data_IF_480466492447
#
_entry.id   IF_480466492447
#
_cell.length_a   1.000
_cell.length_b   1.000
_cell.length_c   1.000
_cell.angle_alpha   90.00
_cell.angle_beta   90.00
_cell.angle_gamma   90.00
#
_symmetry.space_group_name_H-M   'P 1'
#
loop_
_entity.id
_entity.type
_entity.pdbx_description
1 polymer ?
#
# COMPACT_ATOMS: atom_id res chain seq x y z
N UNK A 1 -28.84 44.74 -2.98
CA UNK A 1 -27.71 44.39 -2.84
C UNK A 1 -27.39 43.15 -2.75
N UNK A 2 -26.51 42.20 -3.18
CA UNK A 2 -26.12 40.99 -2.51
C UNK A 2 -24.51 41.29 -1.69
N UNK A 3 -25.22 41.01 -0.22
CA UNK A 3 -24.02 40.90 0.70
C UNK A 3 -23.19 40.11 0.74
N UNK A 4 -21.83 39.92 -0.20
CA UNK A 4 -21.03 38.99 -0.27
C UNK A 4 -20.18 39.16 1.00
N UNK A 5 -20.27 38.49 2.22
CA UNK A 5 -19.58 38.70 3.38
C UNK A 5 -18.04 38.20 2.77
N UNK A 6 -16.91 39.03 2.96
CA UNK A 6 -16.12 38.52 2.38
C UNK A 6 -15.59 37.21 3.72
N UNK A 7 -15.69 36.41 3.24
CA UNK A 7 -14.66 35.15 3.99
C UNK A 7 -13.15 35.96 4.19
N UNK A 8 -13.12 36.26 5.62
CA UNK A 8 -11.94 36.99 5.74
C UNK A 8 -10.42 35.60 5.93
N UNK A 9 -9.80 35.92 4.69
CA UNK A 9 -8.47 34.75 4.38
C UNK A 9 -8.06 34.20 5.98
N UNK A 10 -8.05 33.09 6.12
CA UNK A 10 -7.69 32.71 7.44
C UNK A 10 -6.12 33.06 7.68
N UNK A 11 -5.66 33.38 9.29
CA UNK A 11 -4.23 33.63 8.52
C UNK A 11 -3.54 32.25 8.24
N UNK A 12 -2.39 32.16 7.31
CA UNK A 12 -1.82 31.09 6.70
C UNK A 12 -1.16 30.11 7.87
N UNK A 13 -0.82 30.24 8.97
CA UNK A 13 -0.22 29.67 10.02
C UNK A 13 -1.59 28.89 10.73
N UNK A 14 -2.79 29.27 10.82
CA UNK A 14 -4.03 29.12 11.55
C UNK A 14 -4.31 27.89 10.53
N UNK A 15 -4.58 28.11 9.07
CA UNK A 15 -4.76 26.94 7.59
C UNK A 15 -3.51 26.35 7.64
N UNK A 16 -2.82 26.16 8.46
CA UNK A 16 -1.02 25.38 8.43
C UNK A 16 -1.54 24.13 9.68
N UNK A 17 -1.46 24.98 11.12
CA UNK A 17 -2.44 24.39 12.21
C UNK A 17 -3.77 23.91 12.51
N UNK A 18 -4.17 23.83 11.26
CA UNK A 18 -5.71 23.63 10.98
C UNK A 18 -5.60 21.98 10.34
N UNK A 19 -4.84 22.25 8.92
CA UNK A 19 -4.92 21.06 7.92
C UNK A 19 -3.86 20.06 9.01
N UNK A 20 -2.90 20.69 10.08
CA UNK A 20 -2.32 19.53 10.66
C UNK A 20 -3.41 18.87 11.65
N UNK A 21 -4.14 19.66 12.24
CA UNK A 21 -4.83 19.32 13.77
C UNK A 21 -5.87 18.10 13.06
N UNK A 22 -6.40 18.74 11.89
CA UNK A 22 -7.37 18.14 11.49
C UNK A 22 -7.01 16.81 9.96
N UNK A 23 -6.03 16.26 10.30
CA UNK A 23 -5.58 14.89 10.00
C UNK A 23 -5.08 14.82 8.41
N UNK A 24 -5.08 16.07 7.62
CA UNK A 24 -4.96 16.24 6.26
C UNK A 24 -3.54 16.01 5.63
N UNK A 25 -2.77 16.12 6.63
CA UNK A 25 -1.04 15.74 6.12
C UNK A 25 -0.62 14.23 6.63
N UNK A 26 -0.17 13.51 5.58
CA UNK A 26 0.49 12.47 6.27
C UNK A 26 1.81 12.90 6.83
N UNK A 27 2.29 12.24 7.94
CA UNK A 27 4.04 12.22 7.97
C UNK A 27 4.92 12.00 7.35
N UNK A 28 5.71 13.03 7.17
CA UNK A 28 6.81 12.55 6.12
C UNK A 28 7.37 11.19 6.31
N UNK A 29 7.57 10.70 7.43
CA UNK A 29 8.08 9.23 7.32
C UNK A 29 6.79 8.51 6.89
N UNK A 30 5.45 8.86 7.10
CA UNK A 30 4.37 8.06 6.40
C UNK A 30 4.36 7.89 4.99
N UNK A 31 4.59 9.07 4.16
CA UNK A 31 4.63 9.09 2.83
C UNK A 31 5.88 8.72 2.38
N UNK A 32 7.19 8.35 2.96
CA UNK A 32 8.21 7.78 2.51
C UNK A 32 7.70 6.74 2.26
N UNK A 33 7.44 5.83 3.59
CA UNK A 33 7.29 4.71 3.97
C UNK A 33 6.03 4.39 2.66
N UNK A 34 5.38 4.57 2.63
CA UNK A 34 4.17 4.39 1.49
C UNK A 34 4.50 4.73 0.01
N UNK A 35 5.13 5.29 -0.51
CA UNK A 35 5.86 5.74 -1.46
C UNK A 35 7.14 4.50 -1.95
N UNK A 36 7.71 4.08 -0.84
CA UNK A 36 8.93 3.00 -1.17
C UNK A 36 7.94 1.30 -1.02
N UNK A 37 6.85 1.15 -0.61
CA UNK A 37 6.39 0.05 0.05
C UNK A 37 5.45 -0.13 -1.45
N UNK A 38 4.75 0.82 -1.57
CA UNK A 38 3.64 0.76 -2.64
C UNK A 38 4.37 0.71 -4.28
N UNK A 39 5.53 1.39 -4.27
CA UNK A 39 6.15 1.36 -5.47
C UNK A 39 6.62 -0.47 -5.67
N UNK A 40 7.45 -0.89 -4.57
CA UNK A 40 8.25 -2.29 -4.48
C UNK A 40 6.93 -3.25 -4.79
N UNK A 41 5.78 -2.87 -4.26
CA UNK A 41 4.43 -3.93 -4.33
C UNK A 41 4.02 -3.63 -5.94
N UNK A 42 4.19 -2.70 -6.25
CA UNK A 42 3.40 -2.82 -8.08
C UNK A 42 4.72 -3.21 -8.67
N UNK A 43 6.05 -3.38 -8.17
CA UNK A 43 7.58 -4.05 -9.18
C UNK A 43 7.30 -5.78 -8.66
N UNK A 44 6.63 -6.36 -7.61
CA UNK A 44 7.10 -7.37 -7.07
C UNK A 44 6.15 -8.53 -8.57
N UNK A 45 5.51 -8.38 -9.47
CA UNK A 45 4.78 -9.14 -10.56
C UNK A 45 6.07 -9.31 -11.46
N UNK A 46 6.68 -7.96 -11.63
CA UNK A 46 7.62 -8.61 -12.83
C UNK A 46 9.08 -9.64 -12.15
N UNK A 47 9.14 -10.07 -10.83
CA UNK A 47 9.52 -10.99 -10.22
C UNK A 47 8.85 -12.38 -10.97
N UNK A 48 7.71 -12.18 -10.96
CA UNK A 48 7.03 -13.58 -11.03
C UNK A 48 7.03 -13.90 -12.77
N UNK A 49 6.98 -12.31 -13.53
CA UNK A 49 7.43 -12.49 -15.20
C UNK A 49 8.96 -13.08 -15.54
N UNK A 50 9.56 -12.45 -14.56
CA UNK A 50 10.73 -13.11 -15.34
C UNK A 50 11.05 -14.13 -14.81
N UNK A 51 9.89 -14.93 -13.69
CA UNK A 51 10.41 -16.87 -13.86
C UNK A 51 9.62 -16.98 -14.38
N UNK A 52 8.56 -17.14 -14.70
CA UNK A 52 7.53 -17.51 -15.51
C UNK A 52 7.81 -17.15 -16.94
N UNK A 53 9.03 -16.96 -17.37
CA UNK A 53 9.59 -16.16 -18.68
C UNK A 53 9.05 -17.26 -20.26
N UNK A 54 9.95 -18.61 -19.74
CA UNK A 54 9.81 -19.46 -20.90
C UNK A 54 8.38 -19.93 -20.89
N UNK A 55 7.72 -19.82 -19.96
CA UNK A 55 6.11 -20.57 -20.33
C UNK A 55 5.10 -19.15 -20.83
N UNK A 56 5.38 -17.73 -20.69
CA UNK A 56 4.50 -17.19 -21.39
C UNK A 56 4.51 -17.10 -22.72
N UNK A 57 3.50 -17.28 -23.97
CA UNK A 57 3.97 -17.12 -25.38
C UNK A 57 4.38 -15.80 -25.55
N UNK A 58 5.02 -16.07 -26.99
CA UNK A 58 5.33 -14.96 -27.30
C UNK A 58 4.64 -13.70 -27.85
N UNK A 59 3.46 -14.00 -27.87
CA UNK A 59 2.22 -13.46 -28.34
C UNK A 59 1.34 -13.65 -27.63
N UNK A 60 0.98 -12.93 -26.37
CA UNK A 60 -0.06 -13.44 -25.71
C UNK A 60 -1.72 -12.82 -26.42
N UNK A 61 -2.54 -13.29 -26.73
CA UNK A 61 -3.95 -13.35 -27.36
C UNK A 61 -4.86 -12.40 -26.15
N UNK A 62 -5.33 -11.07 -25.92
CA UNK A 62 -6.45 -9.97 -25.14
C UNK A 62 -7.39 -10.56 -25.21
N UNK A 63 -8.08 -11.40 -26.36
CA UNK A 63 -9.35 -11.42 -27.27
C UNK A 63 -10.20 -10.39 -27.27
N UNK A 64 -9.37 -8.62 -27.58
CA UNK A 64 -9.74 -8.25 -27.93
C UNK A 64 -9.44 -7.35 -29.01
N UNK A 65 -10.41 -7.13 -29.87
CA UNK A 65 -10.43 -6.61 -31.59
C UNK A 65 -10.26 -4.98 -31.19
N UNK A 66 -8.75 -4.58 -31.99
CA UNK A 66 -8.90 -3.29 -31.78
C UNK A 66 -9.96 -2.18 -32.89
N UNK A 67 -10.31 -0.44 -33.00
CA UNK A 67 -10.38 -0.33 -33.57
C UNK A 67 -9.98 -0.37 -35.01
N UNK A 68 -11.15 -1.35 -36.17
CA UNK A 68 -10.25 -1.50 -37.40
C UNK A 68 -10.31 -3.08 -37.48
N UNK A 69 -10.59 -3.82 -36.46
CA UNK A 69 -10.37 -5.66 -36.91
C UNK A 69 -8.86 -6.04 -36.83
N UNK A 70 -8.22 -5.42 -36.11
CA UNK A 70 -6.70 -5.58 -35.68
C UNK A 70 -6.73 -6.59 -34.12
N UNK A 71 -6.12 -7.40 -34.46
CA UNK A 71 -6.10 -8.16 -32.99
C UNK A 71 -5.06 -7.49 -32.18
N UNK A 72 -5.35 -7.01 -30.71
CA UNK A 72 -4.74 -5.97 -30.11
C UNK A 72 -3.88 -6.85 -28.83
N UNK A 73 -3.16 -8.03 -29.53
CA UNK A 73 -2.89 -9.03 -28.81
C UNK A 73 -1.19 -8.90 -28.19
N UNK A 74 -0.84 -8.89 -27.14
CA UNK A 74 0.16 -8.05 -26.68
C UNK A 74 1.81 -9.30 -26.42
N UNK A 75 3.04 -8.56 -26.88
CA UNK A 75 4.03 -9.83 -26.54
C UNK A 75 4.59 -9.57 -25.39
N UNK A 76 5.28 -10.89 -25.44
CA UNK A 76 5.65 -11.38 -23.57
C UNK A 76 6.28 -10.31 -22.79
N UNK A 77 7.10 -9.21 -23.37
CA UNK A 77 7.49 -8.99 -22.33
C UNK A 77 6.89 -7.81 -21.81
N UNK A 78 5.60 -7.07 -22.86
CA UNK A 78 4.89 -6.24 -22.52
C UNK A 78 3.54 -6.68 -21.36
N UNK A 79 3.26 -8.16 -21.48
CA UNK A 79 2.43 -8.42 -20.00
C UNK A 79 3.60 -8.78 -18.85
N UNK A 80 5.16 -9.06 -18.88
CA UNK A 80 5.51 -9.64 -18.03
C UNK A 80 6.34 -8.88 -17.30
N UNK A 81 6.36 -7.28 -18.12
CA UNK A 81 7.19 -6.43 -17.15
C UNK A 81 6.84 -4.89 -17.72
N UNK A 82 6.31 -4.44 -18.96
CA UNK A 82 5.27 -3.76 -19.06
C UNK A 82 4.28 -3.51 -18.19
N UNK A 83 3.50 -3.96 -17.95
CA UNK A 83 1.97 -4.01 -17.61
C UNK A 83 2.43 -3.78 -15.84
N UNK A 84 3.22 -4.54 -15.71
CA UNK A 84 3.71 -4.24 -14.24
C UNK A 84 4.29 -2.79 -13.70
N UNK A 85 5.47 -2.39 -14.77
CA UNK A 85 5.98 -0.94 -14.91
C UNK A 85 5.37 -0.12 -15.06
N UNK A 86 3.76 -0.24 -15.78
CA UNK A 86 3.15 0.93 -16.03
C UNK A 86 2.22 1.27 -14.51
N UNK A 87 2.09 0.35 -13.87
CA UNK A 87 1.46 0.39 -12.38
C UNK A 87 2.62 1.24 -11.59
N UNK A 88 3.84 0.67 -12.09
CA UNK A 88 4.99 1.85 -10.94
C UNK A 88 5.25 3.15 -11.61
N UNK A 89 5.06 3.58 -12.77
CA UNK A 89 5.01 4.50 -13.08
C UNK A 89 3.54 5.55 -12.76
N UNK A 90 2.28 5.16 -13.18
CA UNK A 90 1.36 5.23 -12.18
C UNK A 90 1.34 5.96 -11.02
N UNK A 91 1.91 5.23 -10.10
CA UNK A 91 2.23 5.25 -8.55
C UNK A 91 3.06 6.29 -8.20
N UNK A 92 4.45 5.83 -9.06
CA UNK A 92 4.91 7.27 -8.90
C UNK A 92 4.34 8.35 -9.15
N UNK A 93 3.99 9.00 -10.34
CA UNK A 93 3.04 9.90 -10.39
C UNK A 93 1.82 10.31 -9.66
N UNK A 94 1.19 9.29 -8.84
CA UNK A 94 0.08 9.80 -8.33
C UNK A 94 0.87 10.11 -7.01
N UNK A 95 1.70 9.34 -6.50
CA UNK A 95 2.38 9.50 -5.64
C UNK A 95 3.19 11.82 -5.19
N UNK A 96 3.90 11.27 -6.61
CA UNK A 96 4.27 12.99 -6.59
C UNK A 96 3.17 13.65 -7.07
N UNK A 97 1.66 13.67 -7.29
CA UNK A 97 1.03 14.46 -6.94
C UNK A 97 0.15 14.75 -5.35
N UNK A 98 0.74 13.23 -4.82
CA UNK A 98 -0.24 13.50 -3.28
C UNK A 98 0.89 14.68 -2.63
N UNK A 99 2.46 14.76 -2.96
CA UNK A 99 3.58 14.72 -2.49
C UNK A 99 3.19 16.65 -2.79
N UNK A 100 2.77 16.88 -3.96
CA UNK A 100 2.58 18.40 -4.25
C UNK A 100 0.89 19.00 -3.63
N UNK A 101 -0.07 18.37 -3.84
CA UNK A 101 -1.32 18.27 -2.63
C UNK A 101 -0.68 18.64 -1.34
N UNK A 102 0.00 17.82 -0.97
CA UNK A 102 0.50 18.22 0.49
C UNK A 102 1.61 19.61 0.67
N UNK A 103 2.13 19.92 -0.23
CA UNK A 103 3.09 20.94 -0.35
C UNK A 103 2.64 22.12 -0.40
N UNK A 104 1.61 22.02 -1.11
CA UNK A 104 0.17 23.48 -1.41
C UNK A 104 -0.60 22.93 0.16
N UNK A 105 -0.63 22.70 1.16
CA UNK A 105 -1.79 22.29 2.17
C UNK A 105 -3.08 21.90 1.56
N UNK A 106 -3.25 21.59 0.09
CA UNK A 106 -4.25 21.06 -0.39
C UNK A 106 -4.94 19.80 -0.25
N UNK A 107 -6.61 19.74 -0.07
CA UNK A 107 -7.07 18.20 -0.27
C UNK A 107 -6.81 17.78 -1.46
N UNK A 108 -6.28 16.20 -1.19
CA UNK A 108 -6.33 15.98 -2.69
C UNK A 108 -7.68 15.48 -3.14
N UNK A 109 -7.89 15.20 -4.13
CA UNK A 109 -9.47 14.06 -4.59
C UNK A 109 -9.05 12.90 -4.28
N UNK A 110 -10.58 12.32 -3.75
CA UNK A 110 -11.04 11.11 -3.54
C UNK A 110 -10.64 9.95 -4.42
N UNK A 111 -10.07 10.22 -5.79
CA UNK A 111 -9.36 9.39 -5.97
C UNK A 111 -8.20 9.34 -6.32
N UNK A 112 -7.34 10.34 -6.88
CA UNK A 112 -5.84 10.50 -6.20
C UNK A 112 -5.12 9.97 -4.92
N UNK A 113 -6.27 10.49 -3.99
CA UNK A 113 -6.38 9.19 -2.61
C UNK A 113 -6.20 7.91 -2.86
N UNK A 114 -7.56 7.43 -3.51
CA UNK A 114 -7.29 5.94 -3.16
C UNK A 114 -6.45 5.61 -4.49
N UNK A 115 -5.88 6.08 -5.11
CA UNK A 115 -4.86 5.26 -6.32
C UNK A 115 -3.49 5.15 -5.96
N UNK A 116 -3.19 6.63 -5.55
CA UNK A 116 -1.91 6.34 -4.88
C UNK A 116 -1.64 6.35 -3.94
N UNK A 117 -2.60 5.44 -3.27
CA UNK A 117 -2.26 4.81 -1.37
C UNK A 117 -2.47 3.47 -1.98
N UNK A 118 -3.40 3.20 -2.98
CA UNK A 118 -2.92 1.64 -2.61
C UNK A 118 -4.26 0.84 -4.31
N UNK A 119 -4.33 1.69 -4.72
CA UNK A 119 -4.47 1.57 -6.04
C UNK A 119 -4.00 1.01 -7.05
N UNK A 120 -2.89 1.15 -7.84
CA UNK A 120 -1.79 0.28 -8.54
C UNK A 120 -1.48 -0.21 -7.69
N UNK A 121 -0.41 -0.30 -6.15
CA UNK A 121 -0.19 -1.76 -6.20
C UNK A 121 -1.10 -2.58 -6.09
N UNK A 122 -2.73 -2.52 -5.99
CA UNK A 122 -4.10 -3.73 -5.51
C UNK A 122 -3.67 -4.20 -7.26
N UNK A 123 -3.77 -3.58 -8.15
CA UNK A 123 -3.92 -3.53 -10.15
C UNK A 123 -3.07 -4.29 -10.15
N UNK A 124 -1.75 -4.28 -9.45
CA UNK A 124 -0.42 -4.60 -10.05
C UNK A 124 -0.57 -5.89 -9.31
N UNK A 125 -0.77 -6.36 -7.38
CA UNK A 125 -0.44 -7.32 -7.05
C UNK A 125 -1.31 -8.63 -7.56
N UNK A 126 -2.74 -8.03 -7.85
CA UNK A 126 -3.53 -9.01 -8.78
C UNK A 126 -3.72 -9.23 -9.75
N UNK A 127 -4.09 -7.94 -10.51
CA UNK A 127 -4.27 -8.46 -11.65
C UNK A 127 -3.03 -8.71 -12.58
N UNK A 128 -1.88 -7.64 -12.48
CA UNK A 128 -0.67 -8.18 -13.81
C UNK A 128 -0.26 -9.40 -13.22
N UNK A 129 0.04 -9.88 -11.72
CA UNK A 129 0.21 -11.43 -11.81
C UNK A 129 -0.58 -12.44 -11.99
N UNK A 130 -2.24 -11.99 -12.03
CA UNK A 130 -3.08 -12.88 -12.49
C UNK A 130 -2.70 -13.33 -14.06
N UNK A 131 -3.14 -11.90 -15.06
CA UNK A 131 -2.25 -12.33 -16.21
C UNK A 131 -1.07 -13.27 -16.61
N UNK A 132 -0.08 -12.91 -15.85
CA UNK A 132 1.21 -13.85 -15.66
C UNK A 132 0.72 -14.57 -15.58
N UNK A 133 0.10 -15.38 -14.59
CA UNK A 133 -0.37 -16.90 -14.10
C UNK A 133 -1.04 -17.33 -15.23
N UNK A 134 -2.07 -16.80 -15.51
CA UNK A 134 -3.01 -17.42 -16.85
C UNK A 134 -2.25 -17.55 -17.77
N UNK A 135 -1.68 -16.18 -18.61
CA UNK A 135 -1.24 -16.08 -19.99
C UNK A 135 0.26 -18.01 -19.98
N UNK A 136 0.78 -18.02 -18.71
CA UNK A 136 1.82 -19.02 -18.23
C UNK A 136 1.14 -20.06 -18.33
N UNK A 137 -0.01 -20.94 -18.24
CA UNK A 137 -0.72 -21.71 -18.17
C UNK A 137 -0.96 -22.49 -16.56
N UNK A 138 -0.34 -21.90 -15.88
CA UNK A 138 -0.53 -21.95 -14.39
C UNK A 138 -1.76 -22.21 -14.04
N UNK A 139 -2.83 -20.94 -14.72
CA UNK A 139 -4.11 -20.81 -14.02
C UNK A 139 -3.95 -20.08 -12.70
N UNK A 140 -5.58 -19.09 -12.46
CA UNK A 140 -5.83 -18.83 -11.32
C UNK A 140 -6.07 -19.77 -9.54
N UNK A 141 -4.66 -19.80 -9.03
CA UNK A 141 -4.60 -20.28 -8.02
C UNK A 141 -4.88 -19.87 -6.47
N UNK A 142 -5.51 -20.25 -5.84
CA UNK A 142 -6.44 -19.59 -4.31
C UNK A 142 -4.76 -19.41 -3.31
N UNK A 143 -3.73 -20.74 -3.94
CA UNK A 143 -2.29 -20.66 -2.83
C UNK A 143 -1.44 -19.26 -3.26
N UNK A 144 -1.68 -18.64 -4.58
CA UNK A 144 -0.91 -17.38 -4.95
C UNK A 144 -1.79 -16.51 -4.20
N UNK A 145 -2.99 -16.49 -4.30
CA UNK A 145 -3.90 -15.37 -4.33
C UNK A 145 -4.11 -14.82 -2.94
N UNK A 146 -4.12 -15.82 -1.79
CA UNK A 146 -4.15 -15.97 -0.41
C UNK A 146 -2.96 -15.26 0.09
N UNK A 147 -1.52 -15.37 -0.07
CA UNK A 147 -0.28 -14.49 0.50
C UNK A 147 -0.80 -13.05 -0.16
N UNK A 148 -0.89 -12.86 -1.40
CA UNK A 148 -0.84 -11.71 -1.80
C UNK A 148 -2.34 -10.63 -1.34
N UNK A 149 -3.51 -11.08 -0.99
CA UNK A 149 -4.61 -10.34 -0.53
C UNK A 149 -3.96 -10.25 0.64
N UNK A 150 -3.28 -11.36 1.41
CA UNK A 150 -2.81 -10.86 2.99
C UNK A 150 -1.65 -10.52 3.21
N UNK A 151 -1.02 -9.78 2.28
CA UNK A 151 -0.04 -8.73 2.53
C UNK A 151 -0.26 -7.49 1.60
N UNK A 152 -1.41 -6.92 1.21
CA UNK A 152 -1.56 -6.26 1.31
C UNK A 152 -2.58 -5.96 1.89
N UNK A 153 -3.54 -6.78 2.83
CA UNK A 153 -4.00 -6.13 3.98
C UNK A 153 -3.20 -5.57 5.22
N UNK A 154 -1.69 -6.64 5.12
CA UNK A 154 -1.11 -6.28 6.48
C UNK A 154 -0.46 -4.82 5.92
N UNK A 155 -0.22 -4.49 4.65
CA UNK A 155 0.81 -3.21 4.48
C UNK A 155 -0.84 -1.88 4.33
N UNK A 156 -1.70 -2.06 4.18
CA UNK A 156 -2.89 -1.66 4.14
C UNK A 156 -3.13 -0.71 5.84
N UNK A 157 -3.24 -2.22 6.60
CA UNK A 157 -2.88 -1.96 8.05
C UNK A 157 -1.90 -0.79 8.84
N UNK A 158 -0.49 -1.76 7.82
CA UNK A 158 0.48 -0.97 8.83
C UNK A 158 0.42 0.86 8.33
N UNK A 159 0.19 1.05 6.97
CA UNK A 159 0.17 2.45 6.76
C UNK A 159 -0.98 3.22 7.88
N UNK A 160 -2.20 2.59 8.22
CA UNK A 160 -3.13 3.24 8.99
C UNK A 160 -2.45 3.22 10.52
N UNK A 161 -1.45 2.59 10.65
CA UNK A 161 -0.97 2.66 11.74
C UNK A 161 0.25 3.88 12.54
N UNK A 162 0.87 4.51 11.21
CA UNK A 162 1.93 5.74 10.91
C UNK A 162 0.99 6.78 11.86
N UNK A 163 0.43 7.11 11.52
CA UNK A 163 -0.37 8.28 12.18
C UNK A 163 -1.68 8.28 12.55
N UNK A 164 -2.23 7.17 13.32
CA UNK A 164 -3.13 6.28 14.23
C UNK A 164 -3.46 7.04 15.39
N UNK A 165 -4.26 8.07 15.38
CA UNK A 165 -5.07 9.19 16.44
C UNK A 165 -5.61 8.30 17.44
N UNK A 166 -5.44 8.95 18.68
CA UNK A 166 -6.66 8.04 20.08
C UNK A 166 -7.89 7.65 19.63
N UNK A 167 -8.82 8.40 19.00
CA UNK A 167 -9.91 8.29 18.66
C UNK A 167 -9.74 7.62 17.78
N UNK A 168 -8.72 7.15 17.04
CA UNK A 168 -9.33 5.99 15.52
C UNK A 168 -10.44 4.76 16.43
N UNK A 169 -10.48 4.60 15.09
CA UNK A 169 -11.88 2.88 15.24
C UNK A 169 -10.78 1.93 15.75
N UNK A 170 -9.91 1.69 14.46
CA UNK A 170 -9.24 0.98 14.37
C UNK A 170 -7.23 1.08 14.58
N UNK A 171 -7.26 1.40 16.28
CA UNK A 171 -6.34 1.57 16.53
C UNK A 171 -5.82 0.18 17.75
N UNK A 172 -4.43 0.10 18.34
CA UNK A 172 -3.91 -0.71 18.87
C UNK A 172 -4.12 -0.42 20.44
N UNK A 173 -5.38 -0.24 21.00
CA UNK A 173 -5.70 0.20 22.60
C UNK A 173 -5.22 -0.73 23.47
N UNK A 174 -3.80 -0.29 24.01
CA UNK A 174 -4.05 -1.39 25.56
C UNK A 174 -3.64 -0.92 26.50
N UNK A 175 -4.17 -1.39 27.65
CA UNK A 175 -3.92 -1.04 28.64
C UNK A 175 -2.91 0.48 29.20
N UNK A 176 -1.58 -0.06 28.57
CA UNK A 176 -0.84 0.56 29.27
C UNK A 176 -0.31 1.64 28.17
N UNK A 177 -1.30 1.90 27.17
CA UNK A 177 -1.13 3.19 25.57
C UNK A 177 -2.27 4.23 25.86
N UNK A 178 -3.58 3.65 26.84
CA UNK A 178 -4.43 4.55 26.64
C UNK A 178 -4.58 5.92 28.00
N UNK A 179 -3.42 6.22 28.33
CA UNK A 179 -2.94 7.13 29.15
C UNK A 179 -1.67 7.92 28.88
N UNK A 180 -0.80 7.16 27.92
CA UNK A 180 0.46 7.17 27.59
C UNK A 180 0.85 8.03 25.78
N UNK A 181 0.67 9.38 25.48
CA UNK A 181 0.61 9.73 24.01
C UNK A 181 2.01 9.49 23.91
N UNK A 182 3.36 9.64 24.28
CA UNK A 182 4.74 9.44 24.04
C UNK A 182 4.78 7.63 23.26
N UNK A 183 4.23 6.74 24.16
CA UNK A 183 4.37 5.00 24.28
C UNK A 183 3.39 5.13 23.08
N UNK A 184 1.82 5.79 22.95
CA UNK A 184 0.84 5.21 21.65
C UNK A 184 1.67 5.51 20.46
N UNK A 185 2.46 6.64 20.65
CA UNK A 185 2.93 7.08 19.10
C UNK A 185 3.88 6.24 18.57
N UNK A 186 4.84 5.90 19.64
CA UNK A 186 5.81 4.66 19.44
C UNK A 186 4.98 3.18 18.95
N UNK A 187 4.32 2.82 19.92
CA UNK A 187 4.06 1.31 19.18
C UNK A 187 3.00 1.02 18.15
N UNK A 188 2.16 2.30 17.71
CA UNK A 188 1.82 2.48 16.51
C UNK A 188 3.00 2.56 15.43
N UNK A 189 3.59 3.38 15.67
CA UNK A 189 5.09 3.73 14.75
C UNK A 189 5.80 2.20 14.36
N UNK A 190 5.98 1.58 15.38
CA UNK A 190 6.51 0.27 15.32
C UNK A 190 5.69 -0.82 14.88
N UNK A 191 4.38 -0.92 15.08
CA UNK A 191 3.11 -1.62 14.10
C UNK A 191 3.19 -1.01 12.65
N UNK A 192 3.71 0.29 12.86
CA UNK A 192 3.33 0.61 10.94
C UNK A 192 4.23 -0.09 10.45
N UNK A 193 5.75 0.02 10.28
CA UNK A 193 6.76 -0.44 9.45
C UNK A 193 6.28 -1.89 9.89
N UNK A 194 6.44 -2.35 10.71
CA UNK A 194 6.02 -4.24 11.22
C UNK A 194 5.67 -4.47 9.92
N UNK A 195 4.35 -3.52 9.92
CA UNK A 195 2.74 -4.43 9.29
C UNK A 195 3.60 -4.31 7.56
N UNK A 196 3.89 -3.13 7.41
CA UNK A 196 4.11 -2.93 5.72
C UNK A 196 5.33 -3.77 5.52
N UNK A 197 6.34 -4.24 5.78
CA UNK A 197 7.27 -4.62 5.80
C UNK A 197 6.85 -6.54 5.84
N UNK A 198 6.10 -6.47 6.68
CA UNK A 198 5.85 -8.34 6.64
C UNK A 198 5.05 -8.41 5.25
N UNK A 199 3.46 -7.48 5.09
CA UNK A 199 2.97 -7.94 4.02
C UNK A 199 3.43 -7.81 2.54
N UNK A 200 4.63 -7.10 2.77
CA UNK A 200 5.72 -7.07 1.52
C UNK A 200 6.00 -8.20 1.16
N UNK A 201 6.96 -8.59 2.62
CA UNK A 201 7.66 -9.76 2.54
C UNK A 201 6.73 -11.35 2.10
N UNK A 202 5.33 -10.92 2.42
CA UNK A 202 4.22 -11.97 2.14
C UNK A 202 3.80 -12.11 0.89
N UNK A 203 4.05 -10.93 -0.02
CA UNK A 203 3.42 -10.49 -0.86
C UNK A 203 4.68 -11.12 -2.12
N UNK A 204 5.64 -10.82 -1.85
CA UNK A 204 7.23 -11.18 -2.64
C UNK A 204 7.09 -13.06 -2.32
N UNK A 205 7.15 -13.39 -1.39
CA UNK A 205 6.79 -14.79 -1.01
C UNK A 205 6.38 -15.34 -2.43
N UNK A 206 4.58 -15.17 -2.77
CA UNK A 206 3.88 -15.58 -3.58
C UNK A 206 4.46 -15.26 -5.05
N UNK A 207 5.29 -14.33 -5.43
CA UNK A 207 5.87 -14.09 -6.53
C UNK A 207 6.80 -15.23 -7.08
N UNK A 208 7.79 -16.00 -5.66
CA UNK A 208 8.91 -16.95 -5.90
C UNK A 208 8.19 -18.43 -5.59
N UNK A 209 7.17 -18.58 -4.83
CA UNK A 209 6.59 -19.72 -5.09
C UNK A 209 4.86 -19.44 -4.54
N UNK A 210 4.26 -20.77 -4.83
CA UNK A 210 2.84 -21.08 -4.95
C UNK A 210 2.78 -21.93 -3.25
N UNK A 211 4.19 -21.88 -2.72
CA UNK A 211 3.75 -22.99 -1.53
C UNK A 211 3.92 -22.40 -0.04
N UNK A 212 3.73 -21.09 -0.36
CA UNK A 212 4.10 -19.45 0.84
C UNK A 212 2.90 -19.39 2.22
N UNK A 213 1.51 -20.14 1.87
CA UNK A 213 0.08 -19.56 2.10
C UNK A 213 0.26 -20.05 3.62
N UNK A 214 0.95 -21.19 3.97
CA UNK A 214 1.28 -21.96 5.43
C UNK A 214 1.97 -20.51 6.28
N UNK A 215 3.38 -20.12 5.69
CA UNK A 215 4.45 -19.50 6.30
C UNK A 215 4.18 -17.94 6.42
N UNK A 216 2.67 -17.89 5.07
CA UNK A 216 2.33 -16.16 5.17
C UNK A 216 1.15 -16.36 6.04
N UNK A 217 0.64 -17.21 6.65
CA UNK A 217 -0.62 -17.13 7.59
C UNK A 217 -0.07 -17.10 8.91
N UNK A 218 1.25 -18.12 8.80
CA UNK A 218 1.94 -17.90 10.59
C UNK A 218 2.32 -16.62 10.57
N UNK A 219 3.22 -16.37 9.81
CA UNK A 219 3.71 -14.80 9.86
C UNK A 219 3.30 -13.64 10.32
N UNK A 220 1.63 -13.42 9.27
CA UNK A 220 0.68 -12.95 9.78
C UNK A 220 0.35 -12.76 11.11
N UNK A 221 0.14 -14.10 11.50
CA UNK A 221 -0.63 -14.31 12.99
C UNK A 221 0.89 -13.78 13.92
N UNK A 222 1.75 -14.14 13.85
CA UNK A 222 3.09 -13.35 14.74
C UNK A 222 3.12 -12.22 14.59
N UNK A 223 3.26 -11.37 13.23
CA UNK A 223 3.59 -9.64 13.56
C UNK A 223 2.34 -9.24 14.36
N UNK A 224 0.92 -9.75 13.84
CA UNK A 224 -0.46 -9.03 14.43
C UNK A 224 -0.15 -8.85 16.31
N UNK A 225 0.79 -9.90 17.02
CA UNK A 225 1.13 -10.23 18.25
C UNK A 225 2.23 -9.72 18.61
N UNK A 226 3.22 -9.29 18.04
CA UNK A 226 4.84 -8.49 18.04
C UNK A 226 4.37 -6.71 18.48
N UNK A 227 3.78 -5.78 18.60
CA UNK A 227 3.31 -4.60 19.07
C UNK A 227 2.61 -4.94 20.23
N UNK A 228 2.32 -6.00 20.90
CA UNK A 228 1.60 -5.93 21.92
C UNK A 228 3.12 -5.99 22.96
N UNK A 229 3.64 -7.26 22.89
CA UNK A 229 5.04 -7.42 23.43
C UNK A 229 6.12 -6.58 23.45
N UNK A 230 6.55 -5.46 22.43
CA UNK A 230 6.85 -4.55 21.90
C UNK A 230 6.27 -3.08 22.88
N UNK A 231 5.13 -3.05 23.34
CA UNK A 231 4.31 -1.90 23.89
C UNK A 231 4.94 -1.95 25.55
N UNK A 232 4.60 -3.77 25.75
CA UNK A 232 4.30 -3.85 27.02
C UNK A 232 6.10 -3.74 27.72
N UNK A 233 7.54 -4.18 26.96
CA UNK A 233 8.56 -4.11 27.33
C UNK A 233 8.79 -2.49 27.46
N UNK A 234 8.13 -1.79 26.62
CA UNK A 234 8.39 0.16 27.01
C UNK A 234 7.89 0.20 28.27
N UNK A 235 6.47 -0.24 28.29
CA UNK A 235 6.19 0.37 29.68
C UNK A 235 6.51 -0.25 31.29
N UNK A 236 7.33 -1.30 30.98
CA UNK A 236 8.13 -1.69 31.98
C UNK A 236 9.20 -0.94 32.48
N UNK A 237 10.06 -0.90 31.24
CA UNK A 237 11.29 0.05 31.43
C UNK A 237 10.72 1.63 31.87
N UNK A 238 9.64 2.67 31.58
CA UNK A 238 9.40 3.65 32.13
C UNK A 238 8.98 3.90 33.40
N UNK A 239 8.74 2.58 34.53
CA UNK A 239 7.49 2.15 35.83
C UNK A 239 9.18 2.00 36.29
N UNK A 240 10.25 1.79 36.11
CA UNK A 240 11.26 1.21 36.97
C UNK A 240 13.03 2.30 36.80
#
# INVERSE_FOLDING_TARGET
MSNRKKREALPRDLEIRGAEIFGKHLSPEKQRALLIVTLTACALPMILGVRMWDRIPEIVETGLIGPGGQDDSLPRWAVALLLPGLMCLLEAVAQFMLLQYQKRMKIPPAFNRLMGRWGFPTISLLFCSGAILETSGQGLSLNFYTPCILGLVLMLLGSHMFDCTEDAKLALRFSFTVNNPPLWKEVHRFAGWLWMLAGLVVAAGAMVTSETTFFSALLALVVLVVPMIYGRSRAGQANG
#
